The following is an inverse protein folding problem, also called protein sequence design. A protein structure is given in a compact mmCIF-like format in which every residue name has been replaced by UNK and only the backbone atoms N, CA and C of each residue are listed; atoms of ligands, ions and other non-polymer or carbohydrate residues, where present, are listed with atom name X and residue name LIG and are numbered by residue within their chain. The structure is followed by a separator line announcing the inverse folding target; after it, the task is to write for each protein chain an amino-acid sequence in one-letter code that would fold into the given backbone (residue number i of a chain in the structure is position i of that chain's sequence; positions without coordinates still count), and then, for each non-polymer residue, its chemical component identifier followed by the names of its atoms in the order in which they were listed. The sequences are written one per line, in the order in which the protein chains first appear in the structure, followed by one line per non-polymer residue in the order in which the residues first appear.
data_IF_158758918673
#
_entry.id   IF_158758918673
#
_cell.length_a   1.000
_cell.length_b   1.000
_cell.length_c   1.000
_cell.angle_alpha   90.00
_cell.angle_beta   90.00
_cell.angle_gamma   90.00
#
_symmetry.space_group_name_H-M   'P 1'
#
loop_
_entity.id
_entity.type
_entity.pdbx_description
1 polymer ?
#
# COMPACT_ATOMS: atom_id res chain seq x y z
N UNK A 1 1.17 -13.92 -9.21
CA UNK A 1 1.04 -12.81 -10.16
C UNK A 1 0.15 -11.38 -9.83
N UNK A 2 -1.06 -11.84 -10.22
CA UNK A 2 -1.66 -10.80 -9.81
C UNK A 2 -1.37 -10.02 -8.30
N UNK A 3 -1.49 -10.61 -7.16
CA UNK A 3 -1.05 -10.04 -5.84
C UNK A 3 0.17 -8.49 -6.21
N UNK A 4 1.32 -9.17 -7.18
CA UNK A 4 2.64 -8.17 -7.35
C UNK A 4 1.90 -6.98 -8.16
N UNK A 5 0.89 -7.33 -9.22
CA UNK A 5 0.60 -6.64 -10.43
C UNK A 5 -0.45 -5.43 -8.77
N UNK A 6 -0.85 -6.06 -8.90
CA UNK A 6 -2.21 -5.04 -7.86
C UNK A 6 -1.49 -4.03 -7.17
N UNK A 7 -0.47 -4.59 -5.92
CA UNK A 7 0.59 -3.76 -5.21
C UNK A 7 1.40 -2.56 -6.33
N UNK A 8 1.70 -3.15 -6.99
CA UNK A 8 2.42 -2.36 -8.27
C UNK A 8 1.99 -0.98 -8.53
N UNK A 9 0.42 -1.79 -9.32
CA UNK A 9 -0.60 -0.54 -9.58
C UNK A 9 -1.08 0.23 -8.40
N UNK A 10 -1.62 -0.03 -7.27
CA UNK A 10 -2.01 0.88 -6.17
C UNK A 10 -0.40 1.68 -5.77
N UNK A 11 0.71 1.51 -5.66
CA UNK A 11 1.75 2.17 -5.21
C UNK A 11 2.29 3.31 -6.80
N UNK A 12 2.03 2.73 -7.40
CA UNK A 12 1.76 4.02 -8.47
C UNK A 12 0.76 5.13 -8.76
N UNK A 13 -0.74 4.31 -8.64
CA UNK A 13 -1.87 5.04 -9.29
C UNK A 13 -2.33 5.88 -7.85
N UNK A 14 -1.60 5.47 -6.28
CA UNK A 14 -2.28 5.98 -5.12
C UNK A 14 -1.53 7.70 -5.10
N UNK A 15 -0.07 7.51 -5.51
CA UNK A 15 0.53 9.28 -5.12
C UNK A 15 0.13 9.82 -6.32
N UNK A 16 -0.02 9.50 -7.49
CA UNK A 16 -0.31 10.32 -8.68
C UNK A 16 -1.96 10.32 -8.86
N UNK A 17 -2.64 9.74 -7.93
CA UNK A 17 -3.81 10.17 -8.06
C UNK A 17 -4.30 11.55 -6.40
N UNK A 18 -3.06 11.70 -5.37
CA UNK A 18 -2.79 12.59 -4.48
C UNK A 18 -2.46 13.67 -5.18
N UNK A 19 -1.44 13.95 -5.65
CA UNK A 19 -0.79 14.46 -6.54
C UNK A 19 -1.55 15.49 -7.48
N UNK A 20 -2.58 14.66 -8.55
CA UNK A 20 -3.93 15.28 -9.34
C UNK A 20 -4.95 15.67 -8.28
N UNK A 21 -5.36 15.13 -7.27
CA UNK A 21 -6.59 16.03 -6.40
C UNK A 21 -5.84 17.31 -5.73
N UNK A 22 -4.29 17.46 -5.39
CA UNK A 22 -3.91 18.54 -5.14
C UNK A 22 -3.77 19.56 -5.90
N UNK A 23 -3.14 19.28 -7.29
CA UNK A 23 -2.77 19.94 -8.36
C UNK A 23 -3.23 20.55 -9.17
N UNK A 24 -4.82 19.79 -9.26
CA UNK A 24 -5.76 20.64 -10.42
C UNK A 24 -6.39 21.93 -9.84
N UNK A 25 -7.15 21.63 -8.42
CA UNK A 25 -7.18 23.04 -7.71
C UNK A 25 -6.55 24.30 -8.06
N UNK A 26 -5.10 24.15 -7.51
CA UNK A 26 -3.83 25.08 -7.78
C UNK A 26 -3.59 25.68 -9.14
N UNK A 27 -3.84 24.78 -10.15
CA UNK A 27 -3.80 24.60 -11.25
C UNK A 27 -5.17 25.84 -12.33
N UNK A 28 -6.27 25.79 -11.37
CA UNK A 28 -7.01 26.07 -11.77
C UNK A 28 -7.34 27.85 -11.21
N UNK A 29 -6.46 27.97 -10.06
CA UNK A 29 -6.91 29.05 -9.37
C UNK A 29 -6.05 30.39 -9.93
N UNK A 30 -4.76 29.88 -10.64
CA UNK A 30 -3.52 30.55 -11.17
C UNK A 30 -3.50 30.32 -12.18
N UNK A 31 -4.83 30.63 -13.25
CA UNK A 31 -5.24 30.77 -14.68
C UNK A 31 -3.72 30.51 -15.23
N UNK A 32 -4.48 30.77 -17.04
CA UNK A 32 -3.79 30.17 -18.00
C UNK A 32 -2.37 30.65 -18.29
N UNK A 33 -1.89 31.25 -17.74
CA UNK A 33 -0.97 32.11 -18.44
C UNK A 33 0.64 31.38 -18.00
N UNK A 34 0.40 30.57 -16.93
CA UNK A 34 1.18 29.55 -16.60
C UNK A 34 0.90 27.85 -16.63
N UNK A 35 -0.26 27.74 -17.20
CA UNK A 35 -0.55 26.51 -17.81
C UNK A 35 0.39 25.54 -18.36
N UNK A 36 1.51 25.98 -19.62
CA UNK A 36 2.42 24.92 -19.85
C UNK A 36 3.51 25.03 -18.54
N UNK A 37 4.22 25.53 -17.99
CA UNK A 37 5.22 25.72 -16.66
C UNK A 37 4.26 24.86 -15.63
N UNK A 38 2.83 24.97 -15.64
CA UNK A 38 2.53 23.86 -14.42
C UNK A 38 2.29 22.45 -15.09
N UNK A 39 1.83 22.01 -16.42
CA UNK A 39 1.97 21.28 -16.97
C UNK A 39 2.78 20.23 -17.12
N UNK A 40 3.95 21.19 -17.55
CA UNK A 40 5.48 20.56 -17.30
C UNK A 40 6.26 20.17 -15.91
N UNK A 41 5.65 20.77 -14.81
CA UNK A 41 5.73 20.33 -13.13
C UNK A 41 5.24 19.11 -13.05
N UNK A 42 3.66 19.24 -12.93
CA UNK A 42 3.21 18.24 -12.98
C UNK A 42 3.59 16.66 -13.78
N UNK A 43 4.29 16.67 -15.01
CA UNK A 43 4.51 15.88 -15.72
C UNK A 43 5.80 15.24 -15.39
N UNK A 44 6.34 16.30 -14.37
CA UNK A 44 7.97 15.84 -13.73
C UNK A 44 7.59 15.48 -12.60
N UNK A 45 6.61 15.83 -11.70
CA UNK A 45 6.20 14.75 -10.66
C UNK A 45 5.51 13.45 -10.91
N UNK A 46 4.61 13.31 -11.85
CA UNK A 46 4.34 11.89 -12.40
C UNK A 46 5.51 11.23 -12.45
N UNK A 47 6.35 11.66 -13.42
CA UNK A 47 7.54 11.00 -13.67
C UNK A 47 8.75 10.56 -12.51
N UNK A 48 8.70 11.37 -11.88
CA UNK A 48 9.47 11.13 -10.47
C UNK A 48 8.67 10.20 -9.43
N UNK A 49 7.37 10.12 -9.19
CA UNK A 49 6.47 9.27 -8.04
C UNK A 49 6.16 8.31 -8.60
N UNK A 50 5.78 8.16 -10.11
CA UNK A 50 5.30 6.75 -10.61
C UNK A 50 6.43 5.51 -10.39
N UNK A 51 7.41 5.53 -10.99
CA UNK A 51 8.35 4.62 -11.15
C UNK A 51 8.92 4.22 -9.56
N UNK A 52 9.39 5.43 -8.52
CA UNK A 52 9.67 4.64 -7.72
C UNK A 52 7.97 3.72 -6.83
N UNK A 53 7.23 4.57 -6.43
CA UNK A 53 5.86 4.24 -5.92
C UNK A 53 5.57 2.91 -6.52
N UNK A 54 5.64 2.23 -7.88
CA UNK A 54 5.44 1.16 -8.66
C UNK A 54 6.44 0.15 -8.60
N UNK A 55 7.49 0.88 -8.31
CA UNK A 55 9.13 -0.27 -7.55
C UNK A 55 8.18 -0.39 -6.15
N UNK A 56 8.14 -0.27 -5.36
CA UNK A 56 7.71 -0.28 -4.01
C UNK A 56 6.81 -1.24 -3.64
N UNK A 57 5.59 -1.24 -4.38
CA UNK A 57 4.23 -1.38 -4.95
C UNK A 57 4.84 -3.08 -4.97
N UNK A 58 5.62 -3.39 -5.95
CA UNK A 58 6.79 -4.90 -6.84
C UNK A 58 6.65 -5.25 -5.27
N UNK A 59 7.60 -4.74 -4.62
CA UNK A 59 8.71 -5.67 -3.43
C UNK A 59 7.37 -5.60 -2.55
N UNK A 60 6.48 -4.67 -2.13
CA UNK A 60 5.55 -5.12 -1.02
C UNK A 60 4.55 -6.30 -1.51
N UNK A 61 4.14 -6.47 -2.63
CA UNK A 61 3.41 -7.26 -3.58
C UNK A 61 4.44 -8.46 -3.13
N UNK A 62 5.14 -8.72 -3.74
CA UNK A 62 6.02 -10.06 -3.43
C UNK A 62 6.02 -10.39 -2.27
N UNK A 63 6.40 -9.86 -1.33
CA UNK A 63 5.93 -10.04 0.32
C UNK A 63 4.49 -10.37 0.37
N UNK A 64 3.50 -9.66 0.26
CA UNK A 64 2.23 -10.40 0.33
C UNK A 64 1.96 -11.70 -0.45
N UNK A 65 3.18 -11.79 -1.36
CA UNK A 65 2.59 -12.96 -2.08
C UNK A 65 3.22 -14.46 -1.47
N UNK A 66 4.71 -14.12 -0.64
CA UNK A 66 5.55 -15.11 -0.12
C UNK A 66 4.75 -15.56 1.58
N UNK A 67 3.77 -14.18 2.63
CA UNK A 67 2.91 -14.39 3.17
C UNK A 67 1.77 -15.24 2.87
N UNK A 68 1.64 -14.88 1.57
CA UNK A 68 0.35 -15.67 1.10
C UNK A 68 0.45 -17.34 0.90
N UNK A 69 1.46 -17.84 0.45
CA UNK A 69 1.77 -19.07 0.41
C UNK A 69 2.39 -19.73 1.75
N UNK A 70 3.07 -19.18 2.93
CA UNK A 70 3.38 -19.39 4.18
C UNK A 70 1.75 -19.89 4.45
N UNK A 71 0.58 -18.87 4.65
CA UNK A 71 -0.64 -19.33 4.60
C UNK A 71 -1.07 -20.21 4.71
N UNK A 72 -1.22 -20.80 2.95
CA UNK A 72 -1.26 -21.26 2.53
C UNK A 72 -0.76 -23.03 2.98
N UNK A 73 0.00 -22.86 3.45
CA UNK A 73 0.77 -24.49 4.11
C UNK A 73 0.16 -24.61 5.11
N UNK A 74 -0.32 -23.72 5.69
CA UNK A 74 -1.57 -24.26 6.73
C UNK A 74 -2.30 -26.12 6.41
N UNK A 75 -2.28 -26.82 6.79
CA UNK A 75 -3.01 -28.23 6.48
C UNK A 75 -4.38 -28.19 7.19
N UNK A 76 -4.86 -27.52 7.69
CA UNK A 76 -6.34 -27.37 8.27
C UNK A 76 -6.71 -25.89 8.35
N UNK A 77 -8.00 -25.70 8.06
CA UNK A 77 -8.29 -24.15 7.54
C UNK A 77 -8.18 -23.59 9.40
N UNK A 78 -8.31 -23.90 10.27
CA UNK A 78 -7.75 -23.57 11.78
C UNK A 78 -6.43 -22.78 11.81
N UNK A 79 -5.33 -23.88 11.24
CA UNK A 79 -3.76 -23.54 10.70
C UNK A 79 -3.71 -22.58 10.41
N UNK A 80 -4.18 -22.28 9.00
CA UNK A 80 -4.45 -21.29 7.82
C UNK A 80 -5.09 -20.05 8.57
N UNK A 81 -6.04 -20.15 9.29
CA UNK A 81 -6.43 -19.02 10.33
C UNK A 81 -5.43 -18.53 11.62
N UNK A 82 -5.20 -18.97 11.89
CA UNK A 82 -3.59 -18.60 12.87
C UNK A 82 -2.89 -18.30 12.33
N UNK A 83 -2.44 -18.85 11.17
CA UNK A 83 -1.12 -17.79 10.57
C UNK A 83 -1.53 -16.95 9.26
N UNK A 84 -2.83 -16.60 9.30
CA UNK A 84 -3.65 -15.12 8.64
C UNK A 84 -2.80 -13.80 9.16
N UNK A 85 -3.58 -14.11 10.81
CA UNK A 85 -2.86 -13.19 11.49
C UNK A 85 -1.43 -12.61 11.54
N UNK A 86 -0.44 -13.34 12.18
CA UNK A 86 0.78 -12.74 12.11
C UNK A 86 1.41 -12.50 10.63
N UNK A 87 0.69 -13.00 9.55
CA UNK A 87 1.07 -12.66 7.96
C UNK A 87 0.93 -11.05 7.74
N UNK A 88 -0.47 -11.23 8.24
CA UNK A 88 -0.85 -9.43 8.37
C UNK A 88 -0.47 -8.73 9.30
N UNK A 89 0.12 -8.93 10.06
CA UNK A 89 0.79 -8.14 11.00
C UNK A 89 1.90 -7.76 10.31
N UNK A 90 2.68 -8.57 10.05
CA UNK A 90 4.38 -8.37 9.31
C UNK A 90 3.56 -7.46 8.38
N UNK A 91 2.90 -7.61 7.09
CA UNK A 91 2.50 -6.58 5.92
C UNK A 91 2.56 -5.14 6.87
N UNK A 92 1.51 -5.16 8.13
CA UNK A 92 0.86 -3.66 8.51
C UNK A 92 2.48 -2.88 9.15
N UNK A 93 3.20 -3.92 9.46
CA UNK A 93 4.33 -3.07 10.37
C UNK A 93 5.16 -2.53 9.60
N UNK A 94 5.06 -3.52 8.33
CA UNK A 94 6.25 -3.22 6.82
C UNK A 94 5.35 -1.52 6.42
N UNK A 95 4.46 -1.57 5.82
CA UNK A 95 3.65 -0.49 5.97
C UNK A 95 4.19 0.92 6.79
N UNK A 96 3.89 0.42 8.09
CA UNK A 96 3.73 1.47 8.91
C UNK A 96 5.20 2.23 8.55
N UNK A 97 6.54 0.84 9.08
CA UNK A 97 7.30 1.68 8.68
C UNK A 97 7.92 2.58 7.27
N UNK A 98 7.61 1.81 6.15
CA UNK A 98 7.64 2.74 5.57
C UNK A 98 6.79 4.05 4.79
N UNK A 99 5.80 4.18 6.00
CA UNK A 99 5.24 5.56 5.86
C UNK A 99 6.19 6.46 7.06
N UNK A 100 6.33 5.79 7.84
CA UNK A 100 7.52 6.63 8.98
C UNK A 100 8.73 7.29 8.15
N UNK A 101 9.20 5.70 7.21
CA UNK A 101 10.59 6.86 6.48
C UNK A 101 9.72 7.36 5.91
N UNK A 102 8.79 7.25 4.50
CA UNK A 102 8.49 8.80 3.94
C UNK A 102 8.51 9.80 4.66
N UNK A 103 7.54 10.09 5.89
CA UNK A 103 7.77 11.28 6.67
C UNK A 103 9.26 11.94 6.68
N UNK A 104 9.55 10.96 7.20
CA UNK A 104 11.06 11.22 7.11
C UNK A 104 11.87 12.06 6.26
N UNK A 105 11.00 11.21 5.04
CA UNK A 105 12.61 12.07 3.83
C UNK A 105 11.55 13.09 3.26
N UNK A 106 10.21 13.10 3.65
CA UNK A 106 8.79 14.56 3.13
C UNK A 106 9.35 15.76 3.94
N UNK A 107 10.67 15.95 4.70
CA UNK A 107 11.13 17.34 5.60
C UNK A 107 9.93 17.07 6.71
N UNK A 108 9.08 16.04 7.30
CA UNK A 108 7.77 16.45 7.95
C UNK A 108 8.57 16.27 9.21
N UNK A 109 7.80 17.48 10.19
CA UNK A 109 8.09 17.47 11.85
C UNK A 109 7.88 15.87 12.17
N UNK A 110 9.27 15.79 12.88
CA UNK A 110 9.39 14.09 13.82
C UNK A 110 9.52 14.75 15.10
N UNK A 111 9.68 15.71 15.53
CA UNK A 111 9.44 16.20 16.96
C UNK A 111 8.58 15.19 17.89
N UNK A 112 7.41 15.04 16.92
CA UNK A 112 6.28 14.30 17.73
C UNK A 112 5.96 12.75 17.27
N UNK A 113 7.07 11.76 17.27
CA UNK A 113 6.76 10.69 16.80
C UNK A 113 5.84 9.76 17.11
N UNK A 114 5.13 10.09 18.52
CA UNK A 114 4.16 9.23 18.26
C UNK A 114 3.42 9.34 17.67
N UNK A 115 2.74 10.60 17.47
CA UNK A 115 1.62 11.54 16.51
C UNK A 115 1.78 10.97 14.70
N UNK A 116 3.00 10.84 14.41
CA UNK A 116 3.64 10.23 13.13
C UNK A 116 3.57 8.83 13.14
N UNK A 117 4.12 8.19 14.34
CA UNK A 117 3.68 6.59 14.14
C UNK A 117 2.09 6.11 13.96
N UNK A 118 1.52 6.88 15.12
CA UNK A 118 -0.33 6.65 14.62
C UNK A 118 -0.75 6.98 13.46
N UNK A 119 -0.03 8.21 12.88
CA UNK A 119 -0.82 8.75 11.47
C UNK A 119 0.15 7.67 10.12
N UNK A 120 0.88 7.13 10.24
CA UNK A 120 1.35 6.13 9.73
C UNK A 120 0.76 4.73 9.68
N UNK A 121 0.46 3.98 10.89
CA UNK A 121 -0.37 3.09 11.35
C UNK A 121 -1.90 3.20 10.97
N UNK A 122 -2.19 4.50 11.34
CA UNK A 122 -3.72 4.82 10.39
C UNK A 122 -3.83 4.05 9.20
N UNK A 123 -2.24 4.72 8.28
CA UNK A 123 -2.62 4.75 6.63
C UNK A 123 -2.27 3.27 6.52
N UNK A 124 -1.14 2.67 7.54
CA UNK A 124 -1.26 0.87 6.71
C UNK A 124 -2.63 0.13 7.29
N UNK A 125 -3.26 0.85 8.42
CA UNK A 125 -4.69 -0.18 9.16
C UNK A 125 -5.16 -0.96 7.84
N UNK A 126 -5.44 0.03 6.49
CA UNK A 126 -6.59 0.01 5.76
C UNK A 126 -5.92 -1.58 5.06
N UNK A 127 -4.59 -1.09 4.23
CA UNK A 127 -4.10 -2.46 3.75
C UNK A 127 -3.96 -3.75 4.58
N UNK A 128 -3.72 -3.27 5.68
CA UNK A 128 -3.54 -4.60 6.23
C UNK A 128 -4.47 -5.06 6.68
N UNK A 129 -5.59 -4.80 6.92
CA UNK A 129 -7.13 -5.15 7.24
C UNK A 129 -7.66 -5.53 6.04
N UNK A 130 -7.88 -5.51 4.90
CA UNK A 130 -7.53 -5.93 3.55
C UNK A 130 -6.85 -7.42 3.19
N UNK A 131 -5.68 -7.15 3.64
CA UNK A 131 -4.87 -8.11 3.71
C UNK A 131 -5.35 -9.74 4.64
N UNK A 132 -5.17 -9.31 5.64
CA UNK A 132 -6.16 -10.23 6.71
C UNK A 132 -7.34 -10.83 6.56
N UNK A 133 -8.44 -10.10 5.65
CA UNK A 133 -9.98 -10.54 5.34
C UNK A 133 -9.80 -11.15 4.15
N UNK A 134 -8.13 -10.88 3.14
CA UNK A 134 -8.12 -11.99 1.96
C UNK A 134 -7.35 -13.24 2.42
N UNK A 135 -6.51 -13.57 3.64
CA UNK A 135 -5.76 -14.65 3.89
C UNK A 135 -6.58 -15.05 4.68
N UNK A 136 -7.91 -14.94 5.73
CA UNK A 136 -8.49 -15.20 6.30
C UNK A 136 -9.59 -16.59 4.92
N UNK A 137 -9.67 -15.71 4.09
CA UNK A 137 -10.60 -16.23 3.07
C UNK A 137 -10.05 -17.15 1.81
N UNK A 138 -8.46 -17.74 2.66
CA UNK A 138 -8.28 -18.46 1.99
C UNK A 138 -8.21 -20.19 2.84
N UNK A 139 -8.93 -20.02 4.02
CA UNK A 139 -9.28 -21.47 4.45
C UNK A 139 -10.21 -21.96 3.89
N UNK A 140 -11.71 -21.82 3.14
CA UNK A 140 -12.60 -22.32 2.78
C UNK A 140 -11.94 -23.64 1.77
N UNK A 141 -11.91 -24.87 2.47
CA UNK A 141 -12.02 -26.34 1.70
C UNK A 141 -13.73 -26.03 1.98
N UNK A 142 -14.37 -26.39 1.40
CA UNK A 142 -15.51 -27.19 1.48
C UNK A 142 -14.98 -28.32 1.56
N UNK A 143 -15.28 -29.00 3.02
CA UNK A 143 -15.68 -30.05 3.19
C UNK A 143 -16.59 -30.85 2.22
N UNK A 144 -16.28 -31.89 1.42
CA UNK A 144 -17.18 -32.59 0.26
C UNK A 144 -18.23 -33.38 1.23
N UNK A 145 -19.19 -33.51 1.25
CA UNK A 145 -19.94 -34.52 2.54
C UNK A 145 -19.17 -35.80 1.89
N UNK A 146 -18.40 -37.02 2.45
CA UNK A 146 -18.35 -37.77 2.46
C UNK A 146 -19.43 -38.73 1.35
N UNK A 147 -19.11 -39.10 0.23
CA UNK A 147 -20.42 -39.64 -0.54
C UNK A 147 -19.78 -41.56 -0.72
#
# INVERSE_FOLDING_TARGET
MRTVLWWTVAGAAIPAALLLLTFVPVALATGGDSLVANVGMLFLSLVMIIPPGAIGGALVGFIDFALGQYVMQGDSAASKNARALPAALVLFVLLTGLAMVLLKFTATDMTNVGINLAFSAGFAAIPGAVVYVRYTRLAPSRQAPNA
#
